data_IF_606472615596
#
_entry.id   IF_606472615596
#
_cell.length_a   1.000
_cell.length_b   1.000
_cell.length_c   1.000
_cell.angle_alpha   90.00
_cell.angle_beta   90.00
_cell.angle_gamma   90.00
#
_symmetry.space_group_name_H-M   'P 1'
#
loop_
_entity.id
_entity.type
_entity.pdbx_description
1 polymer ?
#
# COMPACT_ATOMS: atom_id res chain seq x y z
N UNK A 1 21.45 -24.78 10.57
CA UNK A 1 19.90 -25.16 11.21
C UNK A 1 19.15 -23.47 11.71
N UNK A 2 20.22 -22.48 12.92
CA UNK A 2 19.06 -21.41 12.71
C UNK A 2 19.13 -20.18 11.86
N UNK A 3 20.04 -20.36 10.62
CA UNK A 3 19.99 -18.96 9.50
C UNK A 3 18.31 -19.74 8.74
N UNK A 4 18.46 -20.90 8.83
CA UNK A 4 17.17 -21.19 8.05
C UNK A 4 15.85 -21.14 8.40
N UNK A 5 15.85 -21.30 9.61
CA UNK A 5 14.62 -20.69 10.46
C UNK A 5 14.42 -19.42 10.09
N UNK A 6 15.50 -18.82 10.38
CA UNK A 6 15.41 -17.04 10.62
C UNK A 6 14.87 -16.60 9.00
N UNK A 7 15.23 -17.35 8.47
CA UNK A 7 15.04 -16.84 6.87
C UNK A 7 13.59 -17.77 6.61
N UNK A 8 13.08 -18.78 6.84
CA UNK A 8 11.71 -18.69 6.24
C UNK A 8 10.53 -17.78 7.33
N UNK A 9 11.06 -17.35 8.75
CA UNK A 9 10.30 -16.42 9.32
C UNK A 9 10.46 -14.91 8.85
N UNK A 10 11.20 -14.63 8.05
CA UNK A 10 11.76 -13.43 7.65
C UNK A 10 10.30 -13.69 5.94
N UNK A 11 10.70 -14.51 4.97
CA UNK A 11 9.80 -14.95 4.16
C UNK A 11 8.57 -14.70 4.36
N UNK A 12 7.80 -15.07 5.73
CA UNK A 12 6.98 -15.20 5.88
C UNK A 12 6.05 -14.14 6.02
N UNK A 13 6.57 -13.37 6.97
CA UNK A 13 6.95 -11.81 7.65
C UNK A 13 6.49 -10.67 6.23
N UNK A 14 7.20 -10.98 5.07
CA UNK A 14 7.57 -10.10 3.92
C UNK A 14 5.96 -10.28 3.19
N UNK A 15 5.67 -12.16 3.00
CA UNK A 15 4.65 -12.05 2.30
C UNK A 15 3.09 -11.76 3.12
N UNK A 16 3.30 -11.98 4.37
CA UNK A 16 1.83 -11.41 4.81
C UNK A 16 1.92 -10.00 4.95
N UNK A 17 2.87 -9.50 4.81
CA UNK A 17 2.86 -7.79 4.99
C UNK A 17 2.37 -7.43 3.13
N UNK A 18 2.69 -8.36 2.31
CA UNK A 18 2.52 -8.13 0.99
C UNK A 18 0.88 -8.98 0.31
N UNK A 19 0.21 -9.88 1.39
CA UNK A 19 -0.65 -9.83 1.28
C UNK A 19 -1.92 -9.41 1.63
N UNK A 20 -1.56 -8.22 2.80
CA UNK A 20 -2.45 -7.12 3.55
C UNK A 20 -2.32 -6.36 2.74
N UNK A 21 -1.42 -6.34 1.71
CA UNK A 21 -1.39 -4.71 0.74
C UNK A 21 -3.06 -4.25 1.18
N UNK A 22 -3.58 -3.08 0.71
CA UNK A 22 -4.74 -2.84 0.30
C UNK A 22 -4.92 -2.75 -0.69
N UNK A 23 -6.28 -2.86 -1.18
CA UNK A 23 -6.80 -2.60 -2.61
C UNK A 23 -7.08 -1.25 -2.97
N UNK A 24 -7.08 -0.49 -4.34
CA UNK A 24 -7.80 1.23 -3.99
C UNK A 24 -9.15 0.55 -3.49
N UNK A 25 -9.94 1.30 -2.92
CA UNK A 25 -10.96 1.48 -2.25
C UNK A 25 -11.40 0.95 -1.23
N UNK A 26 -10.51 -0.04 -0.56
CA UNK A 26 -10.85 -0.89 0.58
C UNK A 26 -10.52 0.09 1.68
N UNK A 27 -11.37 -0.18 2.87
CA UNK A 27 -11.52 0.93 3.60
C UNK A 27 -10.42 0.75 4.55
N UNK A 28 -10.27 1.90 4.90
CA UNK A 28 -8.76 2.27 6.03
C UNK A 28 -9.03 2.58 7.22
N UNK A 29 -8.80 2.54 8.70
CA UNK A 29 -9.40 3.45 9.52
C UNK A 29 -8.17 4.21 10.45
N UNK A 30 -7.33 4.81 9.65
CA UNK A 30 -6.53 5.76 10.15
C UNK A 30 -6.71 6.94 8.31
N UNK A 31 -6.64 8.01 9.08
CA UNK A 31 -6.93 9.51 8.18
C UNK A 31 -4.89 9.19 7.82
N UNK A 32 -4.64 10.06 6.26
CA UNK A 32 -3.18 9.98 6.16
C UNK A 32 -2.18 9.06 6.67
N UNK A 33 -2.64 7.82 6.48
CA UNK A 33 -2.11 6.53 6.42
C UNK A 33 -0.94 6.28 5.16
N UNK A 34 0.37 6.25 5.01
CA UNK A 34 0.86 5.94 3.48
C UNK A 34 1.13 4.30 3.65
N UNK A 35 1.31 3.26 2.46
CA UNK A 35 1.44 2.25 2.52
C UNK A 35 1.26 2.25 0.77
N UNK A 36 2.03 0.75 0.60
CA UNK A 36 2.27 0.35 -0.86
C UNK A 36 1.65 -0.87 -1.08
N UNK A 37 0.68 -0.69 -2.60
CA UNK A 37 0.06 -2.08 -3.16
C UNK A 37 1.14 -3.32 -3.12
N UNK A 38 0.98 -4.30 -3.02
CA UNK A 38 1.16 -5.89 -3.58
C UNK A 38 2.13 -5.45 -4.93
N UNK A 39 1.91 -4.28 -5.57
CA UNK A 39 3.02 -4.10 -7.22
C UNK A 39 3.92 -2.60 -6.23
N UNK A 40 4.19 -2.38 -5.58
CA UNK A 40 4.99 -1.47 -5.11
C UNK A 40 4.09 -0.29 -5.54
N UNK A 41 3.31 0.10 -5.80
CA UNK A 41 2.41 1.63 -5.96
C UNK A 41 2.11 2.13 -4.49
N UNK A 42 2.60 3.66 -4.51
CA UNK A 42 2.39 4.00 -3.56
C UNK A 42 0.91 4.41 -2.85
N UNK A 43 0.46 3.97 -1.73
CA UNK A 43 -1.01 4.50 -1.67
C UNK A 43 -0.99 5.57 0.08
N UNK A 44 -2.39 6.02 -0.26
CA UNK A 44 -2.91 7.02 0.89
C UNK A 44 -4.32 6.79 1.47
N UNK A 45 -4.01 6.86 2.58
CA UNK A 45 -5.58 6.34 3.47
C UNK A 45 -6.12 7.91 3.38
N UNK A 46 -7.15 8.26 2.73
CA UNK A 46 -8.21 9.60 2.89
C UNK A 46 -9.50 9.58 2.65
N UNK A 47 -9.85 10.78 2.92
CA UNK A 47 -11.42 10.60 2.71
C UNK A 47 -12.04 10.13 1.29
N UNK A 48 -13.31 9.31 0.80
CA UNK A 48 -13.51 9.17 -0.33
C UNK A 48 -14.13 10.12 -1.12
N UNK A 49 -14.74 10.95 -0.38
CA UNK A 49 -15.12 12.96 -0.48
C UNK A 49 -14.84 13.76 0.76
N UNK A 50 -14.45 14.60 0.46
CA UNK A 50 -14.42 16.38 1.36
C UNK A 50 -15.30 16.14 2.48
N UNK A 51 -15.22 15.77 3.83
CA UNK A 51 -15.95 15.69 4.60
C UNK A 51 -16.94 14.68 4.61
N UNK A 52 -16.37 12.93 4.09
CA UNK A 52 -16.90 12.03 4.33
C UNK A 52 -16.08 11.51 5.40
N UNK A 53 -17.04 10.84 6.71
CA UNK A 53 -16.14 9.56 7.52
C UNK A 53 -15.49 8.64 6.99
N UNK A 54 -15.75 8.23 6.05
CA UNK A 54 -15.45 7.15 5.03
C UNK A 54 -14.28 7.38 4.52
N UNK A 55 -12.61 6.91 5.15
CA UNK A 55 -11.43 7.11 4.50
C UNK A 55 -11.27 5.46 3.75
N UNK A 56 -10.68 5.78 2.50
CA UNK A 56 -10.75 4.76 1.66
C UNK A 56 -9.07 4.64 1.45
N UNK A 57 -8.51 3.33 0.96
CA UNK A 57 -7.08 3.74 -0.06
C UNK A 57 -7.12 4.19 -1.22
N UNK A 58 -6.18 5.13 -1.43
CA UNK A 58 -6.37 5.76 -3.07
C UNK A 58 -5.00 5.91 -3.62
N UNK A 59 -4.56 5.69 -4.20
CA UNK A 59 -3.32 6.44 -5.07
C UNK A 59 -2.72 7.94 -5.00
N UNK A 60 -1.66 7.59 -4.44
CA UNK A 60 -0.90 8.72 -4.62
C UNK A 60 -1.22 9.78 -6.24
N UNK A 61 -0.63 11.20 -5.67
CA UNK A 61 -0.56 11.23 -6.84
C UNK A 61 0.58 11.78 -7.88
N UNK A 62 1.85 11.38 -7.10
CA UNK A 62 3.01 11.15 -7.52
C UNK A 62 3.23 9.86 -8.01
N UNK A 63 2.51 8.53 -7.85
CA UNK A 63 2.76 7.48 -8.81
C UNK A 63 2.34 7.33 -10.01
N UNK A 64 0.95 8.48 -10.12
CA UNK A 64 0.46 8.68 -11.56
C UNK A 64 1.84 9.41 -12.39
N UNK A 65 2.42 10.18 -12.11
CA UNK A 65 3.53 11.35 -12.22
C UNK A 65 5.01 10.23 -12.94
N UNK A 66 5.15 9.49 -12.35
CA UNK A 66 6.20 8.53 -12.67
C UNK A 66 5.86 7.88 -13.72
N UNK A 67 4.45 7.56 -14.49
CA UNK A 67 4.27 6.80 -15.79
C UNK A 67 4.15 7.47 -16.94
N UNK A 68 3.79 9.09 -16.61
CA UNK A 68 3.59 10.20 -18.04
C UNK A 68 5.26 10.48 -18.05
N UNK A 69 6.34 10.49 -17.15
CA UNK A 69 7.77 10.68 -17.64
C UNK A 69 8.53 9.78 -18.27
N UNK A 70 7.74 8.57 -18.62
CA UNK A 70 8.49 7.64 -19.63
C UNK A 70 7.68 7.36 -20.35
N UNK A 71 6.86 8.06 -20.62
CA UNK A 71 6.33 8.27 -22.39
C UNK A 71 6.75 9.54 -23.38
N UNK A 72 8.10 10.43 -22.94
CA UNK A 72 8.61 11.50 -23.24
C UNK A 72 9.80 11.00 -24.26
#
# INVERSE_FOLDING_TARGET
MVLFVAACIAAIGIGFLSLNAPSRGDACSVAHAATQDARGHAMSCDPKMPGSDELVWQYMPDSELETQNERG
#
